data_IF_851154252994
#
_entry.id   IF_851154252994
#
_cell.length_a   1.000
_cell.length_b   1.000
_cell.length_c   1.000
_cell.angle_alpha   90.00
_cell.angle_beta   90.00
_cell.angle_gamma   90.00
#
_symmetry.space_group_name_H-M   'P 1'
#
loop_
_entity.id
_entity.type
_entity.pdbx_description
1 polymer ?
#
# COMPACT_ATOMS: atom_id res chain seq x y z
N UNK A 1 2.92 8.73 9.95
CA UNK A 1 3.34 7.22 10.42
C UNK A 1 2.08 7.25 11.63
N UNK A 2 1.44 6.10 12.18
CA UNK A 2 0.32 6.41 13.02
C UNK A 2 0.68 5.47 13.79
N UNK A 3 -0.21 4.89 14.79
CA UNK A 3 -0.17 4.19 16.31
C UNK A 3 -1.06 3.73 16.18
N UNK A 4 -1.63 2.52 17.11
CA UNK A 4 -2.81 2.15 17.67
C UNK A 4 -3.32 1.40 18.39
N UNK A 5 -3.91 1.05 19.32
CA UNK A 5 -4.68 0.66 20.81
C UNK A 5 -5.60 -0.37 20.54
N UNK A 6 -6.23 -0.03 21.49
CA UNK A 6 -7.85 -0.41 21.78
C UNK A 6 -8.54 0.36 21.65
N UNK A 7 -7.93 2.17 21.34
CA UNK A 7 -9.34 3.06 21.27
C UNK A 7 -10.07 2.98 19.74
N UNK A 8 -10.83 3.45 19.45
CA UNK A 8 -11.34 3.50 18.04
C UNK A 8 -10.63 4.96 17.21
N UNK A 9 -9.58 4.77 17.30
CA UNK A 9 -9.14 5.85 16.62
C UNK A 9 -7.43 5.63 16.31
N UNK A 10 -7.08 6.26 15.00
CA UNK A 10 -5.98 5.86 14.96
C UNK A 10 -4.98 6.91 14.89
N UNK A 11 -3.96 6.87 15.84
CA UNK A 11 -3.83 7.77 16.02
C UNK A 11 -2.63 8.44 15.12
N UNK A 12 -2.10 9.84 15.09
CA UNK A 12 -1.07 10.56 13.98
C UNK A 12 -0.14 10.21 15.08
N UNK A 13 1.27 9.89 14.86
CA UNK A 13 2.57 9.79 15.00
C UNK A 13 3.44 11.27 14.41
N UNK A 14 3.25 10.84 13.09
CA UNK A 14 3.86 11.71 12.27
C UNK A 14 3.19 12.04 10.84
N UNK A 15 3.09 13.06 10.25
CA UNK A 15 2.47 13.57 8.92
C UNK A 15 3.53 12.89 8.12
N UNK A 16 3.23 12.82 6.85
CA UNK A 16 4.17 12.63 5.47
C UNK A 16 4.51 13.18 5.52
N UNK A 17 6.01 12.70 5.10
CA UNK A 17 7.53 13.19 4.96
C UNK A 17 8.37 12.79 4.46
N UNK A 18 8.90 13.00 3.74
CA UNK A 18 10.54 12.08 2.62
C UNK A 18 11.70 12.76 3.65
N UNK A 19 11.43 13.05 4.53
CA UNK A 19 12.49 13.40 6.05
C UNK A 19 12.86 12.11 6.96
N UNK A 20 13.96 11.04 6.56
CA UNK A 20 14.10 10.37 7.47
C UNK A 20 14.49 10.40 8.99
N UNK A 21 14.98 11.92 9.04
CA UNK A 21 15.68 12.15 10.56
C UNK A 21 14.37 12.76 11.12
N UNK A 22 12.91 13.12 10.43
CA UNK A 22 12.09 13.53 11.37
C UNK A 22 11.20 12.07 11.63
N UNK A 23 11.27 11.13 10.71
CA UNK A 23 10.74 9.94 10.84
C UNK A 23 11.34 9.05 11.64
N UNK A 24 12.18 9.07 11.71
CA UNK A 24 13.41 8.11 12.85
C UNK A 24 12.97 9.63 14.14
N UNK A 25 12.92 10.38 14.27
CA UNK A 25 12.91 11.15 15.65
C UNK A 25 11.48 10.82 16.22
N UNK A 26 10.01 10.70 15.42
CA UNK A 26 9.01 10.59 15.09
C UNK A 26 9.44 9.07 16.40
N UNK A 27 9.67 7.99 15.72
CA UNK A 27 9.78 6.89 16.19
C UNK A 27 10.19 6.66 17.66
N UNK A 28 11.61 7.45 17.56
CA UNK A 28 12.63 6.92 19.41
C UNK A 28 11.63 7.99 20.06
N UNK A 29 10.56 9.24 20.00
CA UNK A 29 9.83 9.72 21.00
C UNK A 29 9.10 8.84 21.25
N UNK A 30 8.80 7.65 21.08
CA UNK A 30 7.66 6.41 21.55
C UNK A 30 8.00 5.83 22.37
N UNK A 31 6.82 5.93 23.82
CA UNK A 31 7.24 5.72 25.32
C UNK A 31 6.31 4.88 25.40
N UNK A 32 6.49 4.00 27.15
CA UNK A 32 5.82 2.95 27.12
C UNK A 32 4.57 3.09 27.36
N UNK A 33 4.11 4.23 27.93
CA UNK A 33 2.88 4.65 28.40
C UNK A 33 2.26 5.92 27.15
N UNK A 34 2.66 5.49 26.34
CA UNK A 34 1.98 5.80 24.47
C UNK A 34 0.33 5.89 24.39
N UNK A 35 0.58 4.76 25.00
CA UNK A 35 -0.94 4.43 24.83
C UNK A 35 -1.75 3.72 26.51
N UNK A 36 -3.19 4.47 26.73
CA UNK A 36 -4.41 4.12 28.01
C UNK A 36 -5.08 3.36 27.46
N UNK A 37 -5.23 2.25 26.60
CA UNK A 37 -5.94 1.05 26.27
C UNK A 37 -5.21 -0.01 25.91
N UNK A 38 -4.15 -1.14 26.57
CA UNK A 38 -3.02 -1.70 26.18
C UNK A 38 -3.40 -2.58 24.96
N UNK A 39 -4.88 -2.85 25.11
CA UNK A 39 -5.79 -3.92 24.20
C UNK A 39 -5.43 -3.31 22.84
N UNK A 40 -5.89 -4.49 21.58
CA UNK A 40 -5.56 -3.79 19.67
C UNK A 40 -6.58 -4.00 19.10
N UNK A 41 -6.72 -2.47 18.77
CA UNK A 41 -8.19 -2.22 17.42
C UNK A 41 -7.21 -2.58 15.73
N UNK A 42 -6.78 -4.14 15.71
CA UNK A 42 -6.05 -4.48 14.54
C UNK A 42 -7.13 -3.90 13.11
N UNK A 43 -8.34 -4.67 13.20
CA UNK A 43 -9.23 -4.76 12.26
C UNK A 43 -9.54 -3.22 12.14
N UNK A 44 -10.06 -2.18 13.11
CA UNK A 44 -10.27 -0.41 12.94
C UNK A 44 -9.18 -0.03 12.24
N UNK A 45 -7.63 -0.49 12.53
CA UNK A 45 -6.48 0.18 12.27
C UNK A 45 -6.42 -0.05 10.59
N UNK A 46 -6.51 -1.19 10.09
CA UNK A 46 -6.58 -1.43 8.90
C UNK A 46 -7.75 -0.85 8.00
N UNK A 47 -9.36 -1.15 8.63
CA UNK A 47 -10.28 -0.02 7.89
C UNK A 47 -9.71 1.42 7.37
N UNK A 48 -8.81 2.24 8.60
CA UNK A 48 -9.12 3.34 8.75
C UNK A 48 -7.63 3.73 7.94
N UNK A 49 -6.59 2.68 7.97
CA UNK A 49 -5.30 3.16 7.31
C UNK A 49 -5.69 2.89 5.72
N UNK A 50 -6.34 1.79 5.32
CA UNK A 50 -7.09 1.65 3.89
C UNK A 50 -7.71 2.81 3.39
N UNK A 51 -8.31 3.78 4.47
CA UNK A 51 -9.32 4.92 3.61
C UNK A 51 -8.33 6.19 3.54
N UNK A 52 -7.24 6.09 4.60
CA UNK A 52 -6.17 7.46 4.66
C UNK A 52 -5.28 7.02 3.22
N UNK A 53 -5.04 6.18 3.05
CA UNK A 53 -4.40 6.00 1.55
C UNK A 53 -5.25 5.81 0.10
N UNK A 54 -6.71 5.61 0.34
CA UNK A 54 -7.36 5.70 -0.66
C UNK A 54 -7.79 7.56 -0.60
N UNK A 55 -8.00 8.25 0.54
CA UNK A 55 -7.77 9.88 0.10
C UNK A 55 -6.49 10.27 0.15
N UNK A 56 -5.25 9.87 0.12
CA UNK A 56 -4.20 10.41 -0.75
C UNK A 56 -4.07 9.77 -1.78
N UNK A 57 -4.66 8.99 -2.50
CA UNK A 57 -5.41 9.00 -4.02
C UNK A 57 -5.60 10.29 -4.35
N UNK A 58 -6.57 10.11 -3.67
CA UNK A 58 -7.86 10.55 -4.35
C UNK A 58 -7.59 12.33 -4.60
N UNK A 59 -6.80 12.88 -3.37
CA UNK A 59 -6.13 14.32 -3.61
C UNK A 59 -5.12 14.72 -4.40
N UNK A 60 -4.81 13.93 -4.80
CA UNK A 60 -3.22 13.91 -5.83
C UNK A 60 -3.80 13.57 -7.40
N UNK A 61 -4.98 14.09 -7.95
CA UNK A 61 -5.55 14.07 -8.99
C UNK A 61 -4.79 14.17 -11.04
N UNK A 62 -3.52 14.98 -10.45
CA UNK A 62 -2.78 15.42 -11.46
C UNK A 62 -1.21 14.54 -11.88
N UNK A 63 -1.60 13.53 -10.82
CA UNK A 63 -0.10 12.95 -10.64
C UNK A 63 -0.49 10.72 -10.93
N UNK A 64 -0.18 10.09 -11.45
CA UNK A 64 0.04 8.38 -11.13
C UNK A 64 0.20 8.12 -9.91
N UNK A 65 -0.49 8.23 -9.12
CA UNK A 65 0.39 7.52 -7.48
C UNK A 65 -0.27 6.26 -7.27
N UNK A 66 0.55 5.53 -6.25
CA UNK A 66 0.62 4.52 -5.88
C UNK A 66 0.86 4.63 -3.98
N UNK A 67 -0.01 4.06 -3.24
CA UNK A 67 0.66 3.62 -1.65
C UNK A 67 0.87 2.61 -1.35
N UNK A 68 1.34 2.89 -0.44
CA UNK A 68 1.56 1.30 0.29
C UNK A 68 1.12 1.12 1.71
N UNK A 69 0.70 0.37 2.69
CA UNK A 69 -0.06 0.26 3.68
C UNK A 69 1.18 -1.24 4.70
N UNK A 70 1.71 -0.76 5.66
CA UNK A 70 2.45 -1.17 6.15
C UNK A 70 1.53 -1.47 7.75
N UNK A 71 1.60 -2.82 7.92
CA UNK A 71 0.79 -2.69 9.12
C UNK A 71 1.86 -3.78 10.31
N UNK A 72 2.35 -3.26 11.17
CA UNK A 72 3.14 -4.08 12.24
C UNK A 72 2.19 -4.11 13.64
N UNK A 73 2.54 -5.55 14.02
CA UNK A 73 1.66 -5.86 15.26
C UNK A 73 2.29 -6.88 16.04
N UNK A 74 2.32 -7.23 17.31
CA UNK A 74 2.42 -8.55 18.14
C UNK A 74 1.77 -8.86 18.55
N UNK A 75 0.36 -8.71 18.11
CA UNK A 75 -1.29 -9.40 18.58
C UNK A 75 -2.31 -9.59 17.69
N UNK A 76 -3.02 -10.25 18.51
CA UNK A 76 -4.54 -10.36 17.76
C UNK A 76 -5.26 -9.10 17.89
N UNK A 77 -6.56 -9.28 17.25
CA UNK A 77 -7.30 -8.13 17.80
C UNK A 77 -7.90 -9.06 18.96
N UNK A 78 -7.94 -7.46 19.61
CA UNK A 78 -8.33 -7.75 21.31
C UNK A 78 -9.44 -6.81 21.42
N UNK A 79 -9.59 -5.58 20.67
CA UNK A 79 -11.06 -5.10 21.27
C UNK A 79 -11.99 -5.30 20.71
N UNK A 80 -12.05 -6.25 19.64
CA UNK A 80 -13.44 -6.54 18.81
C UNK A 80 -14.18 -5.03 18.64
N UNK A 81 -14.23 -4.10 18.10
CA UNK A 81 -14.63 -3.28 17.69
C UNK A 81 -15.22 -3.51 16.01
N UNK A 82 -13.99 -4.02 15.12
CA UNK A 82 -14.89 -4.45 14.06
C UNK A 82 -14.47 -5.77 14.10
N UNK A 83 -15.24 -6.58 12.74
CA UNK A 83 -15.10 -7.96 12.02
C UNK A 83 -14.39 -8.07 11.29
N UNK A 84 -13.18 -9.02 11.52
CA UNK A 84 -12.41 -9.41 10.71
C UNK A 84 -12.52 -9.12 9.05
N UNK A 85 -13.81 -9.79 9.05
CA UNK A 85 -14.41 -9.63 7.81
C UNK A 85 -14.68 -8.12 6.62
N UNK A 86 -14.44 -7.07 7.82
CA UNK A 86 -14.79 -6.01 7.52
C UNK A 86 -13.68 -5.38 7.28
N UNK A 87 -12.46 -5.52 7.76
CA UNK A 87 -10.91 -5.14 8.00
C UNK A 87 -10.36 -6.17 6.20
N UNK A 88 -10.62 -7.32 6.12
CA UNK A 88 -10.36 -7.90 4.49
C UNK A 88 -11.29 -7.68 3.21
N UNK A 89 -12.51 -7.01 3.75
CA UNK A 89 -13.12 -6.19 2.48
C UNK A 89 -12.46 -5.10 2.26
N UNK A 90 -12.51 -4.37 3.70
CA UNK A 90 -11.45 -3.04 3.09
C UNK A 90 -10.44 -3.33 2.70
N UNK A 91 -9.95 -4.15 2.48
CA UNK A 91 -8.45 -4.42 1.64
C UNK A 91 -8.55 -4.97 0.39
N UNK A 92 -9.43 -5.67 0.52
CA UNK A 92 -10.21 -6.40 -0.82
C UNK A 92 -10.76 -5.41 -1.76
N UNK A 93 -11.42 -4.17 -1.26
CA UNK A 93 -12.33 -3.53 -2.37
C UNK A 93 -11.44 -2.12 -2.19
N UNK A 94 -10.01 -2.11 -1.69
CA UNK A 94 -9.35 -0.94 -2.24
C UNK A 94 -9.22 -0.63 -3.40
N UNK A 95 -8.57 0.72 -3.45
CA UNK A 95 -8.13 0.96 -5.18
C UNK A 95 -6.50 0.06 -5.32
N UNK A 96 -6.86 -0.36 -6.52
CA UNK A 96 -5.72 -1.39 -7.17
C UNK A 96 -4.14 -0.65 -6.72
N UNK A 97 -4.10 0.49 -6.94
CA UNK A 97 -3.02 1.09 -6.78
C UNK A 97 -2.50 1.59 -5.01
N UNK A 98 -3.06 0.33 -4.56
CA UNK A 98 -3.11 0.80 -2.77
C UNK A 98 -2.21 -1.22 -2.48
N UNK A 99 -1.16 -0.99 -1.82
CA UNK A 99 -0.42 -2.30 -1.91
C UNK A 99 -0.46 -2.84 -0.20
N UNK A 100 -0.49 -3.54 0.21
CA UNK A 100 -0.88 -4.21 1.65
C UNK A 100 0.49 -4.88 1.90
N UNK A 101 1.17 -4.85 3.07
CA UNK A 101 2.23 -5.55 4.13
C UNK A 101 1.41 -5.55 5.08
N UNK A 102 2.21 -6.63 5.78
CA UNK A 102 1.88 -7.28 7.17
C UNK A 102 3.46 -7.62 8.06
N UNK A 103 3.95 -6.99 8.68
CA UNK A 103 4.58 -7.63 9.87
C UNK A 103 4.42 -7.98 10.97
N UNK A 104 4.56 -9.70 11.52
CA UNK A 104 3.77 -10.11 12.91
C UNK A 104 5.42 -10.33 13.40
N UNK A 105 5.35 -10.01 14.61
CA UNK A 105 6.18 -10.59 15.74
C UNK A 105 5.66 -11.86 16.83
N UNK A 106 5.88 -12.29 17.19
CA UNK A 106 6.03 -13.23 18.27
C UNK A 106 4.92 -14.63 17.68
N UNK A 107 4.42 -14.69 18.79
CA UNK A 107 3.26 -16.48 18.74
C UNK A 107 2.32 -15.99 18.67
N UNK A 108 1.91 -14.65 19.29
CA UNK A 108 0.76 -14.41 20.04
C UNK A 108 -0.37 -13.50 18.36
N UNK A 109 -0.20 -13.69 16.95
CA UNK A 109 -0.87 -13.32 16.20
C UNK A 109 -1.58 -14.69 15.52
N UNK A 110 -3.00 -13.96 14.62
CA UNK A 110 -2.98 -14.85 13.42
C UNK A 110 -2.52 -14.81 12.12
N UNK A 111 -2.06 -15.37 11.76
CA UNK A 111 -1.09 -15.66 10.72
C UNK A 111 -1.95 -15.57 9.07
N UNK A 112 -3.10 -16.07 9.64
CA UNK A 112 -3.60 -16.47 8.04
C UNK A 112 -4.43 -15.30 8.06
N UNK A 113 -4.91 -14.41 9.16
CA UNK A 113 -5.34 -13.11 9.39
C UNK A 113 -4.82 -12.12 8.65
N UNK A 114 -3.26 -11.70 9.20
CA UNK A 114 -2.32 -11.05 8.56
C UNK A 114 -1.84 -10.99 7.04
N UNK A 115 -1.76 -12.98 6.92
CA UNK A 115 -1.60 -12.90 5.19
C UNK A 115 -3.26 -12.46 4.51
N UNK A 116 -4.16 -12.59 5.16
CA UNK A 116 -5.46 -11.96 4.28
C UNK A 116 -5.20 -10.56 4.21
N UNK A 117 -4.86 -9.44 5.39
CA UNK A 117 -4.68 -8.25 5.35
C UNK A 117 -3.54 -7.76 4.43
N UNK A 118 -2.42 -8.54 4.30
CA UNK A 118 -0.73 -8.12 3.52
C UNK A 118 -1.24 -8.90 2.25
N UNK A 119 -1.95 -8.69 1.41
CA UNK A 119 -2.19 -9.49 0.24
C UNK A 119 -1.16 -9.39 -0.72
N UNK A 120 -0.82 -7.95 -0.56
CA UNK A 120 0.84 -7.67 -1.47
C UNK A 120 2.33 -8.96 -1.04
N UNK A 121 2.25 -8.89 0.79
CA UNK A 121 3.28 -9.43 0.99
C UNK A 121 2.78 -9.36 2.50
N UNK A 122 3.53 -10.62 3.38
CA UNK A 122 3.41 -10.52 4.69
C UNK A 122 4.69 -11.43 5.54
N UNK A 123 5.19 -10.77 6.44
CA UNK A 123 6.72 -11.28 7.19
C UNK A 123 6.61 -11.95 8.28
N UNK A 124 6.37 -12.95 8.94
CA UNK A 124 6.80 -12.94 10.46
C UNK A 124 8.35 -13.40 11.24
N UNK A 125 8.05 -12.55 12.11
CA UNK A 125 9.44 -12.80 13.13
C UNK A 125 8.83 -13.58 14.13
N UNK A 126 10.15 -14.21 14.49
CA UNK A 126 9.21 -15.22 16.11
C UNK A 126 9.70 -14.24 17.30
N UNK A 127 11.13 -13.51 17.23
CA UNK A 127 11.59 -12.98 18.41
C UNK A 127 11.87 -11.58 17.68
N UNK A 128 12.56 -10.57 18.24
CA UNK A 128 12.79 -9.26 18.19
C UNK A 128 14.45 -9.51 17.35
N UNK A 129 15.41 -10.33 17.42
CA UNK A 129 16.54 -10.97 16.65
C UNK A 129 16.11 -11.20 15.47
N UNK A 130 14.97 -11.28 15.09
CA UNK A 130 14.54 -11.36 13.66
C UNK A 130 14.09 -10.36 12.60
N UNK A 131 13.39 -9.66 13.78
CA UNK A 131 12.56 -8.65 13.11
C UNK A 131 13.01 -7.62 12.08
N UNK A 132 14.88 -7.29 12.41
CA UNK A 132 15.37 -6.25 11.92
C UNK A 132 15.53 -7.34 10.23
N UNK A 133 15.62 -8.24 10.30
CA UNK A 133 15.40 -9.11 8.55
C UNK A 133 14.29 -8.95 8.21
N UNK A 134 12.98 -9.42 8.73
CA UNK A 134 11.47 -8.45 8.88
C UNK A 134 11.33 -7.84 7.99
N UNK A 135 11.85 -6.48 8.81
CA UNK A 135 12.18 -5.31 8.71
C UNK A 135 12.78 -5.33 6.78
N UNK A 136 13.45 -5.44 6.68
CA UNK A 136 14.52 -5.15 5.91
C UNK A 136 13.95 -6.29 4.49
N UNK A 137 12.86 -7.00 4.56
CA UNK A 137 12.66 -7.92 3.76
C UNK A 137 11.03 -7.18 3.16
N UNK A 138 10.27 -6.29 4.02
CA UNK A 138 9.13 -5.43 3.73
C UNK A 138 9.71 -4.12 2.83
N UNK A 139 11.01 -3.68 3.40
CA UNK A 139 11.30 -2.79 2.80
C UNK A 139 11.48 -2.68 1.86
N UNK A 140 12.80 -3.68 0.86
CA UNK A 140 13.12 -4.25 -0.36
C UNK A 140 11.63 -4.67 -1.30
N UNK A 141 10.46 -5.16 -0.50
CA UNK A 141 9.13 -5.07 -1.53
C UNK A 141 8.33 -3.84 -1.46
N UNK A 142 8.75 -3.06 -0.28
CA UNK A 142 7.99 -2.17 -0.66
C UNK A 142 8.59 -0.76 -1.52
N UNK A 143 9.69 -1.32 -1.89
CA UNK A 143 10.87 -0.47 -2.97
C UNK A 143 10.63 -1.09 -4.20
N UNK A 144 10.22 -2.57 -4.22
CA UNK A 144 10.50 -2.76 -5.72
C UNK A 144 9.11 -2.75 -6.45
N UNK A 145 7.80 -2.59 -5.41
CA UNK A 145 6.45 -1.97 -5.85
C UNK A 145 6.27 -0.20 -6.14
N UNK A 146 7.20 0.43 -5.46
CA UNK A 146 7.25 1.84 -5.69
C UNK A 146 8.11 1.89 -7.10
N UNK A 147 8.85 0.75 -7.51
CA UNK A 147 9.70 0.47 -8.98
C UNK A 147 8.30 0.72 -9.90
N UNK A 148 7.80 -0.36 -9.30
CA UNK A 148 6.71 -1.21 -10.54
C UNK A 148 6.03 -0.26 -11.23
N UNK A 149 6.02 0.95 -11.17
CA UNK A 149 5.00 1.72 -11.55
C UNK A 149 5.81 2.77 -12.87
N UNK A 150 5.25 2.46 -14.30
CA UNK A 150 5.92 3.30 -15.48
C UNK A 150 4.90 3.99 -15.90
N UNK A 151 5.31 5.71 -16.21
CA UNK A 151 4.35 6.50 -17.60
C UNK A 151 5.01 6.43 -18.60
N UNK A 152 3.98 5.62 -19.40
CA UNK A 152 4.33 5.56 -20.78
C UNK A 152 3.76 6.58 -21.60
N UNK A 153 4.52 7.34 -22.64
CA UNK A 153 4.03 8.58 -23.70
C UNK A 153 3.98 7.84 -24.79
N UNK A 154 3.00 7.72 -25.78
CA UNK A 154 2.52 7.23 -26.70
C UNK A 154 2.16 7.93 -28.33
N UNK A 155 2.94 8.64 -29.05
CA UNK A 155 2.73 9.53 -30.05
C UNK A 155 1.91 8.34 -30.96
N UNK A 156 0.21 8.95 -31.40
CA UNK A 156 0.23 7.77 -32.44
C UNK A 156 0.28 8.61 -33.85
N UNK A 157 0.57 8.06 -34.55
CA UNK A 157 0.65 7.99 -35.91
C UNK A 157 -0.66 8.31 -36.87
N UNK A 158 -1.67 8.02 -35.93
CA UNK A 158 -3.01 7.93 -36.60
C UNK A 158 -3.53 9.40 -36.64
N UNK A 159 -3.84 9.64 -38.25
CA UNK A 159 -4.62 10.80 -38.62
C UNK A 159 -5.80 10.74 -39.62
N UNK A 160 -6.59 9.71 -39.10
CA UNK A 160 -7.52 9.14 -40.26
C UNK A 160 -8.56 9.24 -39.39
N UNK A 161 -8.81 10.26 -38.40
CA UNK A 161 -10.45 10.78 -37.90
C UNK A 161 -10.85 9.38 -37.09
N UNK A 162 -10.09 8.07 -36.70
CA UNK A 162 -10.78 7.04 -36.88
C UNK A 162 -11.38 6.81 -35.41
N UNK A 163 -12.51 6.35 -34.91
CA UNK A 163 -12.79 6.56 -33.81
C UNK A 163 -12.17 5.81 -32.08
N UNK A 164 -11.99 4.37 -32.83
CA UNK A 164 -11.62 3.82 -31.96
C UNK A 164 -10.26 2.89 -32.86
N UNK A 165 -9.60 2.88 -32.09
CA UNK A 165 -8.22 2.08 -32.13
C UNK A 165 -7.62 1.30 -31.25
N UNK A 166 -6.76 0.35 -30.92
CA UNK A 166 -6.47 -0.73 -30.06
C UNK A 166 -5.08 -0.21 -30.15
N UNK A 167 -4.90 -0.18 -28.76
CA UNK A 167 -3.09 0.23 -28.77
C UNK A 167 -2.87 -0.92 -27.43
N UNK A 168 -1.47 -1.71 -28.05
CA UNK A 168 -0.97 -3.18 -27.18
C UNK A 168 0.74 -2.37 -26.57
N UNK A 169 0.72 -2.39 -25.43
CA UNK A 169 2.36 -2.08 -25.00
C UNK A 169 2.89 -3.61 -24.12
N UNK A 170 3.54 -4.39 -24.81
CA UNK A 170 4.21 -5.45 -24.14
C UNK A 170 5.41 -4.99 -24.09
N UNK A 171 5.76 -5.89 -22.31
CA UNK A 171 6.91 -5.77 -22.05
C UNK A 171 7.39 -7.29 -22.42
N UNK A 172 8.90 -6.83 -22.75
CA UNK A 172 9.99 -8.04 -22.55
C UNK A 172 11.19 -8.04 -22.08
N UNK A 173 11.38 -9.10 -20.53
CA UNK A 173 12.68 -9.33 -20.04
C UNK A 173 13.36 -10.38 -19.99
N UNK A 174 13.88 -11.09 -20.63
CA UNK A 174 14.41 -12.31 -20.79
C UNK A 174 13.03 -12.96 -21.21
N UNK A 175 12.92 -14.42 -20.30
CA UNK A 175 11.77 -15.53 -20.78
C UNK A 175 10.12 -14.72 -19.77
N UNK A 176 10.44 -13.81 -19.79
CA UNK A 176 9.26 -13.26 -18.78
C UNK A 176 8.52 -11.97 -20.30
N UNK A 177 7.44 -12.39 -20.08
CA UNK A 177 6.45 -11.37 -20.86
C UNK A 177 5.26 -11.09 -20.64
N UNK A 178 4.66 -9.69 -20.53
CA UNK A 178 3.61 -8.73 -20.39
C UNK A 178 3.05 -7.93 -21.31
N UNK A 179 1.78 -8.12 -21.49
CA UNK A 179 1.22 -7.51 -22.11
C UNK A 179 0.15 -6.65 -21.25
N UNK A 180 -0.26 -5.23 -21.80
CA UNK A 180 -1.37 -4.72 -21.95
C UNK A 180 -1.92 -3.89 -22.78
N UNK A 181 -3.15 -3.93 -23.09
CA UNK A 181 -4.18 -3.58 -24.21
C UNK A 181 -5.18 -2.49 -23.61
N UNK A 182 -5.34 -1.52 -24.57
CA UNK A 182 -6.13 -0.53 -24.22
C UNK A 182 -6.53 0.06 -25.74
N UNK A 183 -8.17 1.07 -25.66
CA UNK A 183 -8.40 1.51 -26.64
C UNK A 183 -8.32 3.24 -26.92
N UNK A 184 -7.84 4.12 -27.95
CA UNK A 184 -7.86 5.16 -27.76
C UNK A 184 -8.91 5.81 -28.98
N UNK A 185 -9.04 7.01 -29.30
CA UNK A 185 -9.87 7.69 -29.69
C UNK A 185 -8.71 8.50 -30.86
N UNK A 186 -8.72 8.23 -32.25
CA UNK A 186 -7.95 9.52 -33.06
C UNK A 186 -9.01 10.44 -33.58
N UNK A 187 -9.66 10.52 -33.57
CA UNK A 187 -10.72 12.04 -33.87
C UNK A 187 -10.38 13.28 -33.51
N UNK A 188 -10.09 13.92 -34.24
CA UNK A 188 -9.11 15.27 -33.86
C UNK A 188 -7.84 15.41 -33.92
N UNK A 189 -7.22 14.54 -33.91
CA UNK A 189 -6.05 14.21 -33.64
C UNK A 189 -5.14 15.04 -35.01
N UNK A 190 -4.41 16.38 -35.07
CA UNK A 190 -3.68 17.03 -35.64
C UNK A 190 -2.31 16.82 -35.34
N UNK A 191 -1.50 17.51 -36.57
CA UNK A 191 -0.14 17.87 -36.26
C UNK A 191 0.98 16.09 -36.10
N UNK A 192 1.99 16.65 -36.07
CA UNK A 192 3.06 15.23 -35.76
C UNK A 192 3.40 15.48 -34.22
N UNK A 193 4.22 14.46 -33.72
CA UNK A 193 4.25 14.03 -32.87
C UNK A 193 5.84 14.72 -32.18
N UNK A 194 6.05 15.69 -31.72
CA UNK A 194 7.21 16.55 -31.66
C UNK A 194 8.26 15.85 -29.75
#
# INVERSE_FOLDING_TARGET
IYWFDGEDELHLLNALSSSAAELTAAVDGITADISSDPSTDLYGAVIKSTKIAEDLLKSNTNVIGAASVVLFTDGTDQASRYRESDALNAVKDANRNISFFTIGLGAEIDTEVLEGIGKTASVFAANKEELENTFNQISQRVAEQANSFYLFEYCSPKRDGSGENNLVIRLTNGSLQGAVQTKFNAKGFTGGCE
#
